data_IF_556407420623
#
_entry.id   IF_556407420623
#
_cell.length_a   1.000
_cell.length_b   1.000
_cell.length_c   1.000
_cell.angle_alpha   90.00
_cell.angle_beta   90.00
_cell.angle_gamma   90.00
#
_symmetry.space_group_name_H-M   'P 1'
#
loop_
_entity.id
_entity.type
_entity.pdbx_description
1 polymer ?
#
# COMPACT_ATOMS: atom_id res chain seq x y z
N UNK A 1 -7.25 -3.60 25.41
CA UNK A 1 -7.42 -4.02 24.07
C UNK A 1 -7.81 -4.36 22.61
N UNK A 2 -9.13 -3.85 23.39
CA UNK A 2 -10.27 -3.77 22.13
C UNK A 2 -9.89 -2.39 21.28
N UNK A 3 -9.57 -1.09 22.23
CA UNK A 3 -9.45 0.44 21.91
C UNK A 3 -8.49 0.71 20.96
N UNK A 4 -7.26 -0.58 21.06
CA UNK A 4 -6.19 -0.43 20.43
C UNK A 4 -6.17 -1.07 18.89
N UNK A 5 -6.93 -1.92 19.30
CA UNK A 5 -7.21 -2.88 17.37
C UNK A 5 -8.22 -1.81 16.97
N UNK A 6 -9.10 -1.18 16.90
CA UNK A 6 -10.18 0.53 16.57
C UNK A 6 -8.95 1.06 16.22
N UNK A 7 -8.06 1.48 16.85
CA UNK A 7 -6.95 2.06 16.43
C UNK A 7 -6.64 2.00 15.05
N UNK A 8 -5.79 0.79 15.25
CA UNK A 8 -5.01 0.40 14.18
C UNK A 8 -6.06 -0.19 12.86
N UNK A 9 -7.87 -0.26 13.00
CA UNK A 9 -8.43 -0.61 12.12
C UNK A 9 -8.82 0.98 11.61
N UNK A 10 -8.55 2.12 12.21
CA UNK A 10 -9.15 3.01 11.60
C UNK A 10 -7.86 3.91 10.92
N UNK A 11 -6.67 3.70 11.66
CA UNK A 11 -5.83 4.10 10.74
C UNK A 11 -5.17 3.27 9.00
N UNK A 12 -5.40 2.32 9.34
CA UNK A 12 -5.53 1.20 8.10
C UNK A 12 -6.86 1.64 7.01
N UNK A 13 -7.62 2.11 7.27
CA UNK A 13 -9.14 2.65 6.46
C UNK A 13 -8.09 3.57 5.67
N UNK A 14 -7.52 4.27 6.24
CA UNK A 14 -6.87 5.64 5.66
C UNK A 14 -6.11 5.37 4.76
N UNK A 15 -5.62 4.11 4.41
CA UNK A 15 -4.28 3.54 3.34
C UNK A 15 -4.85 3.67 2.41
N UNK A 16 -6.00 3.42 2.19
CA UNK A 16 -6.82 3.18 0.55
C UNK A 16 -7.54 3.99 -0.17
N UNK A 17 -7.02 5.15 0.77
CA UNK A 17 -7.16 6.33 0.19
C UNK A 17 -6.59 7.15 0.30
N UNK A 18 -5.03 7.11 0.24
CA UNK A 18 -3.84 7.73 1.02
C UNK A 18 -3.88 9.05 0.32
N UNK A 19 -4.25 8.88 -1.06
CA UNK A 19 -4.17 10.32 -1.70
C UNK A 19 -5.81 10.97 -1.45
N UNK A 20 -6.27 10.86 -0.72
CA UNK A 20 -7.88 11.01 -0.92
C UNK A 20 -8.76 10.63 -2.26
N UNK A 21 -9.94 10.25 -1.89
CA UNK A 21 -11.12 10.11 -2.54
C UNK A 21 -11.51 10.77 -3.93
N UNK A 22 -11.38 11.66 -4.41
CA UNK A 22 -11.30 12.53 -5.46
C UNK A 22 -10.26 12.05 -6.52
N UNK A 23 -8.91 11.91 -5.80
CA UNK A 23 -8.08 11.61 -6.91
C UNK A 23 -8.26 9.74 -6.82
N UNK A 24 -8.27 9.22 -6.23
CA UNK A 24 -8.84 7.27 -6.75
C UNK A 24 -10.02 8.11 -7.69
N UNK A 25 -10.97 8.42 -7.74
CA UNK A 25 -12.16 8.51 -8.89
C UNK A 25 -11.30 8.88 -9.71
N UNK A 26 -10.64 10.24 -9.90
CA UNK A 26 -10.08 11.08 -11.37
C UNK A 26 -9.02 9.50 -11.69
N UNK A 27 -8.16 8.91 -11.17
CA UNK A 27 -7.29 7.35 -11.66
C UNK A 27 -8.19 6.69 -11.94
N UNK A 28 -9.22 5.96 -10.81
CA UNK A 28 -10.36 5.23 -12.14
C UNK A 28 -11.21 6.00 -13.25
N UNK A 29 -11.53 6.89 -13.57
CA UNK A 29 -12.12 7.41 -14.64
C UNK A 29 -11.04 7.98 -16.10
N UNK A 30 -9.70 7.45 -15.78
CA UNK A 30 -8.93 7.26 -16.59
C UNK A 30 -8.51 6.10 -17.58
N UNK A 31 -9.38 5.23 -16.52
CA UNK A 31 -9.48 3.60 -17.04
C UNK A 31 -8.50 2.83 -16.11
N UNK A 32 -7.55 3.49 -15.24
CA UNK A 32 -6.52 2.90 -14.34
C UNK A 32 -7.08 2.31 -13.12
N UNK A 33 -6.19 1.06 -12.74
CA UNK A 33 -6.21 0.12 -11.27
C UNK A 33 -5.46 0.97 -10.42
N UNK A 34 -6.04 0.61 -8.90
CA UNK A 34 -4.97 1.24 -7.72
C UNK A 34 -3.86 0.27 -7.79
N UNK A 35 -2.87 0.85 -7.36
CA UNK A 35 -2.16 -0.15 -6.45
C UNK A 35 -2.52 -1.93 -6.12
N UNK A 36 -3.24 -1.58 -4.90
CA UNK A 36 -3.60 -3.07 -4.50
C UNK A 36 -4.66 -3.56 -5.66
N UNK A 37 -5.22 -3.13 -6.18
CA UNK A 37 -6.25 -3.59 -7.62
C UNK A 37 -5.14 -4.32 -8.45
N UNK A 38 -4.10 -3.91 -8.68
CA UNK A 38 -2.67 -4.34 -9.57
C UNK A 38 -2.54 -5.83 -9.07
N UNK A 39 -2.14 -5.31 -7.97
CA UNK A 39 -1.61 -6.31 -6.83
C UNK A 39 -2.63 -7.92 -6.98
N UNK A 40 -3.68 -7.89 -6.45
CA UNK A 40 -4.99 -8.65 -6.39
C UNK A 40 -5.19 -9.31 -7.91
N UNK A 41 -4.85 -9.04 -9.25
CA UNK A 41 -4.74 -8.99 -10.32
C UNK A 41 -3.64 -10.06 -10.88
N UNK A 42 -2.57 -9.66 -9.93
CA UNK A 42 -1.04 -9.90 -10.46
C UNK A 42 -1.03 -11.51 -9.84
N UNK A 43 -1.37 -11.87 -8.46
CA UNK A 43 -0.55 -12.67 -7.56
C UNK A 43 -2.40 -13.81 -7.89
N UNK A 44 -1.62 -15.04 -8.00
CA UNK A 44 -2.22 -16.37 -8.03
C UNK A 44 -3.39 -16.49 -7.54
N UNK A 45 -4.67 -16.73 -7.74
CA UNK A 45 -5.99 -17.04 -7.08
C UNK A 45 -5.60 -17.87 -5.94
N UNK A 46 -6.53 -17.34 -5.05
CA UNK A 46 -6.39 -18.30 -3.34
C UNK A 46 -5.48 -18.55 -2.72
N UNK A 47 -4.10 -17.07 -3.41
CA UNK A 47 -3.15 -17.21 -2.70
C UNK A 47 -2.81 -16.09 -1.60
N UNK A 48 -2.11 -15.94 -0.74
CA UNK A 48 -2.18 -14.71 0.41
C UNK A 48 -1.29 -13.92 -0.07
N UNK A 49 -1.98 -12.62 0.20
CA UNK A 49 -0.51 -11.44 -0.11
C UNK A 49 -0.52 -10.80 1.40
N UNK A 50 0.96 -11.50 1.63
CA UNK A 50 1.12 -10.67 2.96
C UNK A 50 2.07 -8.92 3.16
N UNK A 51 0.71 -8.27 3.22
CA UNK A 51 1.51 -6.92 3.19
C UNK A 51 2.69 -6.34 4.35
N UNK A 52 3.13 -5.81 3.99
CA UNK A 52 4.27 -5.62 4.93
C UNK A 52 4.29 -3.77 5.10
N UNK A 53 4.34 -3.56 6.67
CA UNK A 53 4.97 -2.09 6.67
C UNK A 53 3.40 -1.04 6.53
N UNK A 54 2.04 -1.39 6.38
CA UNK A 54 0.85 -0.78 6.16
C UNK A 54 0.50 0.32 7.23
N UNK A 55 0.95 0.39 8.12
CA UNK A 55 0.84 1.69 8.87
C UNK A 55 2.20 2.76 8.89
N UNK A 56 3.02 2.23 8.03
CA UNK A 56 4.43 3.06 7.66
C UNK A 56 3.99 4.62 7.78
N UNK A 57 4.69 5.94 8.85
CA UNK A 57 4.17 6.96 8.93
C UNK A 57 3.34 7.59 9.31
N UNK A 58 3.02 6.45 10.47
CA UNK A 58 2.00 6.67 11.73
C UNK A 58 2.99 7.27 12.25
N UNK A 59 2.01 8.19 13.53
CA UNK A 59 3.13 9.65 13.97
C UNK A 59 3.58 10.45 13.31
N UNK A 60 3.80 10.51 12.10
CA UNK A 60 4.46 11.85 11.06
C UNK A 60 3.53 12.62 10.78
N UNK A 61 4.39 13.33 9.88
CA UNK A 61 3.86 14.73 9.37
C UNK A 61 3.43 13.73 7.98
N UNK A 62 3.69 12.73 7.48
CA UNK A 62 3.15 12.06 6.35
C UNK A 62 1.82 10.94 6.76
N UNK A 63 0.92 11.07 5.46
CA UNK A 63 -0.03 9.82 5.24
C UNK A 63 0.66 8.30 5.68
N UNK A 64 -0.21 7.40 6.40
CA UNK A 64 -0.13 6.03 6.60
C UNK A 64 -0.11 5.41 5.52
N UNK A 65 0.70 4.63 5.21
CA UNK A 65 1.11 3.84 4.11
C UNK A 65 2.08 4.43 3.00
N UNK A 66 2.53 5.61 3.35
CA UNK A 66 3.54 5.98 2.92
C UNK A 66 3.31 6.31 1.34
N UNK A 67 2.50 5.91 0.25
CA UNK A 67 2.46 5.87 -1.22
C UNK A 67 2.65 5.02 -1.72
N UNK A 68 2.84 3.88 -1.05
CA UNK A 68 3.60 2.57 -1.42
C UNK A 68 3.00 1.37 -1.04
N UNK A 69 2.85 0.44 -1.89
CA UNK A 69 2.50 -0.99 -1.36
C UNK A 69 3.36 -2.05 -1.46
N UNK A 70 3.63 -2.88 -0.29
CA UNK A 70 4.52 -3.39 -0.55
C UNK A 70 4.60 -4.50 0.37
N UNK A 71 4.46 -5.94 -0.34
CA UNK A 71 4.39 -7.23 0.27
C UNK A 71 5.13 -8.89 -0.72
N UNK A 72 4.67 -9.57 0.02
CA UNK A 72 5.26 -10.77 -0.58
C UNK A 72 3.82 -11.92 -0.94
N UNK A 73 3.83 -12.07 -1.99
CA UNK A 73 2.58 -13.11 -2.63
C UNK A 73 3.59 -14.16 -3.80
N UNK A 74 1.92 -15.04 -4.20
CA UNK A 74 2.59 -15.96 -5.11
C UNK A 74 1.71 -15.75 -6.35
N UNK A 75 3.03 -15.66 -8.00
CA UNK A 75 3.15 -15.71 -8.58
C UNK A 75 3.84 -17.00 -9.75
N UNK A 76 2.51 -17.25 -10.30
CA UNK A 76 2.98 -18.61 -11.01
C UNK A 76 3.51 -19.90 -9.89
N UNK A 77 3.69 -19.96 -8.90
CA UNK A 77 3.91 -21.16 -7.52
C UNK A 77 4.82 -20.37 -6.85
N UNK A 78 5.60 -19.34 -7.50
CA UNK A 78 6.83 -18.67 -6.93
C UNK A 78 6.56 -17.55 -5.88
N UNK A 79 6.78 -17.54 -4.40
CA UNK A 79 7.13 -16.59 -3.64
C UNK A 79 8.17 -15.42 -4.48
N UNK A 80 7.45 -14.63 -4.21
CA UNK A 80 8.24 -12.90 -4.93
C UNK A 80 7.74 -11.70 -4.20
N UNK A 81 8.75 -10.88 -3.72
CA UNK A 81 8.42 -9.30 -3.33
C UNK A 81 7.84 -8.61 -4.51
N UNK A 82 6.63 -7.85 -3.80
CA UNK A 82 5.80 -6.81 -4.87
C UNK A 82 5.97 -5.98 -4.17
N UNK A 83 6.56 -4.25 -4.89
CA UNK A 83 6.52 -3.13 -4.56
C UNK A 83 5.20 -2.89 -6.17
N UNK A 84 4.18 -1.75 -5.28
CA UNK A 84 3.37 -1.10 -6.45
C UNK A 84 3.25 0.52 -5.46
N UNK A 85 3.60 1.39 -6.53
CA UNK A 85 3.47 2.48 -6.11
C UNK A 85 1.78 3.09 -6.49
N UNK A 86 1.48 4.16 -5.11
CA UNK A 86 0.43 4.82 -5.70
C UNK A 86 0.01 5.73 -6.04
N UNK A 87 -0.28 5.87 -7.41
CA UNK A 87 -0.22 7.26 -8.36
C UNK A 87 -1.40 8.40 -7.75
N UNK A 88 -2.30 7.89 -6.87
CA UNK A 88 -3.16 8.86 -5.95
C UNK A 88 -2.47 9.85 -5.22
N UNK A 89 -1.32 9.18 -4.50
CA UNK A 89 -1.04 10.22 -3.93
C UNK A 89 0.34 11.43 -4.25
N UNK A 90 0.45 12.55 -4.21
CA UNK A 90 1.49 13.45 -5.00
C UNK A 90 1.41 12.46 -6.25
N UNK A 91 0.77 12.18 -7.19
CA UNK A 91 1.37 11.06 -8.31
C UNK A 91 2.46 10.46 -8.21
N UNK A 92 2.80 9.80 -6.82
CA UNK A 92 3.87 8.60 -7.05
C UNK A 92 5.12 9.19 -6.06
N UNK A 93 4.91 10.13 -6.08
CA UNK A 93 6.45 10.79 -5.90
C UNK A 93 6.66 10.50 -4.23
N UNK A 94 8.17 9.77 -3.85
CA UNK A 94 8.46 9.61 -2.94
C UNK A 94 8.85 10.38 -1.74
N UNK A 95 8.20 10.49 -0.25
CA UNK A 95 8.38 10.84 0.85
C UNK A 95 9.68 10.34 1.77
N UNK A 96 10.15 10.87 2.77
CA UNK A 96 11.55 10.46 3.52
C UNK A 96 10.47 8.67 4.18
N UNK A 97 9.03 8.39 4.34
CA UNK A 97 9.38 7.76 4.74
C UNK A 97 8.70 6.74 3.77
N UNK A 98 8.37 6.90 2.68
CA UNK A 98 8.37 6.05 1.36
C UNK A 98 10.14 5.27 1.30
N UNK A 99 10.78 6.06 1.45
CA UNK A 99 12.10 5.29 1.63
C UNK A 99 12.82 4.81 1.97
N UNK A 100 12.43 4.89 3.37
CA UNK A 100 12.68 4.08 5.15
C UNK A 100 11.74 2.73 4.99
N UNK A 101 10.66 2.79 5.01
CA UNK A 101 9.89 1.55 4.25
C UNK A 101 9.99 0.79 2.78
N UNK A 102 10.94 1.49 2.09
CA UNK A 102 11.30 0.38 0.72
C UNK A 102 12.49 0.08 1.18
N UNK A 103 13.59 0.51 1.88
CA UNK A 103 14.90 -0.21 2.45
C UNK A 103 14.40 -1.04 3.00
N UNK A 104 13.88 -1.10 4.29
CA UNK A 104 13.33 -2.05 4.97
C UNK A 104 13.14 -3.47 3.99
N UNK A 105 12.08 -3.15 3.02
CA UNK A 105 11.78 -4.27 2.29
C UNK A 105 12.31 -4.81 1.53
N UNK A 106 13.38 -4.16 0.98
CA UNK A 106 14.67 -4.55 0.13
C UNK A 106 15.78 -5.34 0.56
N UNK A 107 15.76 -5.07 2.38
CA UNK A 107 16.75 -6.10 2.97
C UNK A 107 16.06 -7.77 3.64
N UNK A 108 14.79 -8.05 2.97
CA UNK A 108 14.34 -9.11 2.71
C UNK A 108 14.91 -10.16 1.35
#
# INVERSE_FOLDING_TARGET
MEALWGLVADELSKVETIGGQRYVDRHRKRGKMLARERIEQLVDPDTPFLELSPLAGWGSEFPVGAGVVMGIGIIEGVEVGITATDMTYRGGSSNPRTVEKSSRFFEI
#
